data_IF_167594420532
#
_entry.id   IF_167594420532
#
_cell.length_a   1.000
_cell.length_b   1.000
_cell.length_c   1.000
_cell.angle_alpha   90.00
_cell.angle_beta   90.00
_cell.angle_gamma   90.00
#
_symmetry.space_group_name_H-M   'P 1'
#
loop_
_entity.id
_entity.type
_entity.pdbx_description
1 polymer ?
#
# COMPACT_ATOMS: atom_id res chain seq x y z
N UNK A 1 -61.28 -62.82 -18.21
CA UNK A 1 -60.39 -61.60 -18.06
C UNK A 1 -59.19 -61.36 -18.55
N UNK A 2 -59.65 -60.76 -19.99
CA UNK A 2 -59.18 -60.35 -20.89
C UNK A 2 -58.43 -58.97 -21.36
N UNK A 3 -57.82 -58.30 -20.18
CA UNK A 3 -57.12 -57.20 -20.68
C UNK A 3 -55.74 -56.54 -20.27
N UNK A 4 -55.12 -57.69 -19.26
CA UNK A 4 -54.23 -57.10 -18.05
C UNK A 4 -53.23 -57.38 -18.57
N UNK A 5 -52.51 -58.43 -19.76
CA UNK A 5 -51.38 -58.04 -20.68
C UNK A 5 -50.97 -57.37 -21.53
N UNK A 6 -52.41 -56.60 -21.85
CA UNK A 6 -51.29 -55.41 -22.87
C UNK A 6 -51.65 -53.75 -22.20
N UNK A 7 -52.09 -54.03 -21.17
CA UNK A 7 -51.59 -52.59 -20.19
C UNK A 7 -50.02 -52.97 -19.81
N UNK A 8 -49.61 -53.94 -19.62
CA UNK A 8 -48.53 -54.10 -18.47
C UNK A 8 -47.25 -54.09 -19.95
N UNK A 9 -47.43 -54.31 -21.20
CA UNK A 9 -46.81 -54.52 -21.80
C UNK A 9 -46.59 -53.02 -22.43
N UNK A 10 -47.79 -52.25 -22.67
CA UNK A 10 -47.65 -50.74 -22.56
C UNK A 10 -47.04 -49.74 -21.48
N UNK A 11 -47.01 -49.94 -20.42
CA UNK A 11 -46.51 -49.51 -19.16
C UNK A 11 -44.92 -49.78 -18.95
N UNK A 12 -44.66 -50.76 -19.53
CA UNK A 12 -42.89 -51.29 -20.13
C UNK A 12 -42.48 -50.40 -21.10
N UNK A 13 -43.31 -50.19 -22.14
CA UNK A 13 -42.62 -49.13 -23.21
C UNK A 13 -42.66 -47.88 -22.75
N UNK A 14 -43.57 -47.05 -22.02
CA UNK A 14 -43.53 -46.44 -21.57
C UNK A 14 -42.53 -45.66 -20.29
N UNK A 15 -42.04 -46.69 -19.57
CA UNK A 15 -41.39 -46.70 -18.40
C UNK A 15 -40.03 -46.92 -19.39
N UNK A 16 -40.01 -47.53 -20.35
CA UNK A 16 -38.39 -47.72 -21.12
C UNK A 16 -37.92 -46.58 -21.96
N UNK A 17 -39.12 -45.85 -22.41
CA UNK A 17 -39.15 -44.04 -23.37
C UNK A 17 -38.90 -43.18 -22.01
N UNK A 18 -39.64 -43.09 -21.38
CA UNK A 18 -38.60 -42.56 -19.87
C UNK A 18 -37.88 -42.07 -19.69
N UNK A 19 -37.37 -43.80 -19.36
CA UNK A 19 -35.30 -43.76 -18.97
C UNK A 19 -34.54 -43.19 -19.90
N UNK A 20 -34.92 -43.23 -21.46
CA UNK A 20 -33.70 -42.62 -22.56
C UNK A 20 -34.09 -41.26 -22.54
N UNK A 21 -35.30 -40.43 -21.97
CA UNK A 21 -34.97 -38.89 -22.11
C UNK A 21 -34.44 -38.89 -20.59
N UNK A 22 -34.31 -38.93 -19.62
CA UNK A 22 -34.16 -38.81 -18.29
C UNK A 22 -32.39 -38.05 -18.67
N UNK A 23 -32.34 -37.05 -17.90
CA UNK A 23 -31.40 -36.36 -17.43
C UNK A 23 -30.23 -37.14 -16.12
N UNK A 24 -29.77 -37.46 -17.46
CA UNK A 24 -28.30 -37.94 -16.32
C UNK A 24 -27.29 -37.27 -15.69
N UNK A 25 -27.65 -37.75 -14.09
CA UNK A 25 -26.32 -36.57 -13.75
C UNK A 25 -24.91 -36.54 -13.97
N UNK A 26 -23.80 -35.96 -14.22
CA UNK A 26 -22.63 -35.76 -15.08
C UNK A 26 -21.68 -36.96 -13.87
N UNK A 27 -22.36 -37.30 -12.90
CA UNK A 27 -21.28 -37.87 -11.54
C UNK A 27 -21.85 -39.77 -11.44
N UNK A 28 -22.84 -39.65 -12.43
CA UNK A 28 -23.07 -41.49 -11.84
C UNK A 28 -22.36 -42.27 -13.44
N UNK A 29 -21.50 -43.19 -12.98
CA UNK A 29 -21.07 -43.43 -14.58
C UNK A 29 -21.97 -44.61 -15.26
N UNK A 30 -22.80 -44.99 -14.24
CA UNK A 30 -23.61 -46.19 -14.92
C UNK A 30 -24.81 -45.67 -16.07
N UNK A 31 -23.94 -45.06 -17.52
CA UNK A 31 -24.56 -45.81 -18.43
C UNK A 31 -23.93 -44.62 -19.64
N UNK A 32 -23.23 -45.63 -19.70
CA UNK A 32 -22.72 -45.38 -21.26
C UNK A 32 -23.25 -45.30 -22.20
N UNK A 33 -23.72 -44.67 -23.23
CA UNK A 33 -24.20 -44.69 -24.86
C UNK A 33 -24.19 -46.18 -24.96
N UNK A 34 -22.94 -46.68 -24.61
CA UNK A 34 -22.74 -48.49 -25.04
C UNK A 34 -23.61 -49.33 -24.45
N UNK A 35 -24.07 -48.95 -23.13
CA UNK A 35 -24.96 -50.00 -22.22
C UNK A 35 -26.97 -49.60 -22.72
N UNK A 36 -26.77 -48.62 -23.21
CA UNK A 36 -27.93 -48.19 -23.41
C UNK A 36 -28.42 -48.46 -25.07
N UNK A 37 -27.26 -48.58 -25.60
CA UNK A 37 -27.30 -48.79 -27.03
C UNK A 37 -27.31 -50.29 -27.36
N UNK A 38 -26.72 -51.02 -26.15
CA UNK A 38 -27.37 -52.58 -26.10
C UNK A 38 -28.44 -53.01 -26.12
N UNK A 39 -29.01 -52.48 -24.58
CA UNK A 39 -29.92 -52.61 -24.36
C UNK A 39 -30.81 -51.97 -25.09
N UNK A 40 -30.87 -51.65 -26.03
CA UNK A 40 -31.78 -51.00 -27.51
C UNK A 40 -32.05 -52.00 -28.51
N UNK A 41 -30.76 -52.41 -28.46
CA UNK A 41 -30.37 -53.62 -29.38
C UNK A 41 -30.91 -54.63 -28.86
N UNK A 42 -30.43 -55.05 -27.60
CA UNK A 42 -31.83 -56.97 -26.89
C UNK A 42 -32.87 -56.37 -27.23
N UNK A 43 -33.80 -54.83 -27.04
CA UNK A 43 -35.38 -55.08 -27.28
C UNK A 43 -35.69 -54.77 -28.23
N UNK A 44 -35.01 -54.96 -29.59
CA UNK A 44 -35.16 -54.65 -30.59
C UNK A 44 -34.80 -56.22 -31.31
N UNK A 45 -36.37 -57.21 -31.23
CA UNK A 45 -36.07 -58.60 -31.67
C UNK A 45 -36.11 -58.98 -33.28
N UNK A 46 -35.67 -57.89 -33.81
CA UNK A 46 -35.44 -57.69 -35.19
C UNK A 46 -34.29 -58.09 -35.87
N UNK A 47 -33.64 -58.53 -36.61
CA UNK A 47 -32.22 -58.34 -37.52
C UNK A 47 -32.04 -56.92 -38.11
N UNK A 48 -31.49 -56.06 -37.50
CA UNK A 48 -30.98 -54.90 -38.29
C UNK A 48 -30.39 -55.64 -39.39
N UNK A 49 -30.35 -55.47 -40.56
CA UNK A 49 -29.43 -55.43 -42.03
C UNK A 49 -28.61 -54.49 -41.76
N UNK A 50 -27.38 -54.48 -40.91
CA UNK A 50 -26.60 -54.03 -41.48
C UNK A 50 -25.71 -53.91 -42.80
N UNK A 51 -26.43 -53.13 -43.78
CA UNK A 51 -26.01 -53.58 -44.95
C UNK A 51 -24.18 -52.63 -44.93
N UNK A 52 -23.41 -53.31 -45.12
CA UNK A 52 -21.69 -53.13 -44.96
C UNK A 52 -21.81 -51.73 -46.22
N UNK A 53 -22.17 -50.34 -46.10
CA UNK A 53 -22.31 -49.81 -46.95
C UNK A 53 -20.80 -49.56 -48.06
N UNK A 54 -20.86 -49.62 -48.76
CA UNK A 54 -19.93 -49.12 -50.01
C UNK A 54 -18.54 -48.33 -49.63
N UNK A 55 -17.42 -48.46 -50.15
CA UNK A 55 -15.97 -47.25 -49.92
C UNK A 55 -17.00 -45.58 -50.54
N UNK A 56 -17.74 -45.82 -51.20
CA UNK A 56 -17.70 -45.00 -51.95
C UNK A 56 -19.03 -44.06 -50.67
N UNK A 57 -19.83 -44.60 -50.53
CA UNK A 57 -21.13 -44.38 -49.31
C UNK A 57 -20.16 -43.77 -48.30
N UNK A 58 -19.31 -44.30 -47.65
CA UNK A 58 -18.38 -44.26 -46.44
C UNK A 58 -17.69 -42.98 -46.33
N UNK A 59 -17.06 -42.82 -47.48
CA UNK A 59 -16.61 -41.56 -47.89
C UNK A 59 -17.23 -40.22 -48.24
N UNK A 60 -18.66 -40.23 -48.30
CA UNK A 60 -19.59 -39.30 -48.75
C UNK A 60 -19.88 -39.30 -47.33
N UNK A 61 -20.32 -40.06 -46.16
CA UNK A 61 -20.50 -39.68 -44.57
C UNK A 61 -19.50 -39.07 -43.75
N UNK A 62 -18.67 -39.84 -44.51
CA UNK A 62 -17.07 -39.21 -43.74
C UNK A 62 -16.85 -37.64 -43.90
N UNK A 63 -17.04 -37.08 -45.00
CA UNK A 63 -16.96 -36.24 -45.63
C UNK A 63 -17.93 -34.86 -44.88
N UNK A 64 -19.21 -35.49 -45.04
CA UNK A 64 -20.20 -34.81 -44.87
C UNK A 64 -20.69 -34.83 -43.13
N UNK A 65 -19.64 -35.62 -42.35
CA UNK A 65 -19.41 -35.56 -40.51
C UNK A 65 -18.11 -34.59 -40.36
N UNK A 66 -17.38 -34.23 -41.03
CA UNK A 66 -16.08 -33.83 -40.77
C UNK A 66 -16.53 -31.86 -41.69
N UNK A 67 -17.28 -31.72 -41.89
CA UNK A 67 -17.79 -30.43 -42.84
C UNK A 67 -19.17 -30.37 -41.48
N UNK A 68 -19.39 -30.81 -41.04
CA UNK A 68 -20.93 -30.56 -39.82
C UNK A 68 -19.91 -30.28 -38.61
N UNK A 69 -19.24 -30.95 -38.04
CA UNK A 69 -18.13 -30.91 -37.33
C UNK A 69 -17.53 -29.38 -37.43
N UNK A 70 -17.03 -29.30 -38.43
CA UNK A 70 -16.34 -28.34 -38.57
C UNK A 70 -16.91 -26.79 -38.41
N UNK A 71 -18.01 -26.91 -39.00
CA UNK A 71 -19.33 -25.66 -38.54
C UNK A 71 -19.68 -25.71 -37.39
N UNK A 72 -19.61 -26.82 -36.76
CA UNK A 72 -20.03 -26.81 -35.28
C UNK A 72 -18.96 -26.30 -34.12
N UNK A 73 -17.94 -26.51 -34.51
CA UNK A 73 -16.33 -26.01 -33.81
C UNK A 73 -16.16 -24.53 -34.02
N UNK A 74 -17.09 -23.78 -35.31
CA UNK A 74 -16.80 -22.28 -35.60
C UNK A 74 -17.66 -22.07 -34.74
N UNK A 75 -18.95 -22.45 -35.04
CA UNK A 75 -19.82 -21.60 -33.90
C UNK A 75 -19.53 -21.88 -32.67
N UNK A 76 -19.02 -22.81 -32.10
CA UNK A 76 -18.40 -23.18 -30.52
C UNK A 76 -17.30 -21.96 -30.40
N UNK A 77 -16.57 -21.68 -31.20
CA UNK A 77 -14.96 -20.84 -31.54
C UNK A 77 -15.82 -19.17 -31.55
N UNK A 78 -17.04 -19.05 -31.69
CA UNK A 78 -17.07 -17.73 -31.81
C UNK A 78 -18.31 -17.40 -30.58
N UNK A 79 -19.02 -17.93 -30.14
CA UNK A 79 -19.55 -17.91 -28.63
C UNK A 79 -18.41 -18.13 -27.38
N UNK A 80 -17.51 -18.53 -27.71
CA UNK A 80 -16.24 -18.58 -26.91
C UNK A 80 -15.67 -17.36 -26.84
N UNK A 81 -15.49 -16.37 -27.89
CA UNK A 81 -15.06 -15.12 -28.26
C UNK A 81 -15.89 -14.12 -27.51
N UNK A 82 -16.88 -14.57 -28.06
CA UNK A 82 -18.20 -13.69 -27.70
C UNK A 82 -18.52 -13.48 -26.28
N UNK A 83 -18.11 -14.82 -25.12
CA UNK A 83 -17.66 -14.51 -23.87
C UNK A 83 -16.86 -14.29 -23.06
N UNK A 84 -15.45 -14.31 -23.82
CA UNK A 84 -14.30 -14.36 -22.97
C UNK A 84 -13.56 -13.01 -23.02
N UNK A 85 -13.97 -11.69 -24.41
CA UNK A 85 -14.01 -10.77 -24.35
C UNK A 85 -14.31 -9.59 -23.56
N UNK A 86 -15.97 -9.71 -23.19
CA UNK A 86 -16.48 -9.20 -22.11
C UNK A 86 -16.00 -9.45 -20.86
N UNK A 87 -15.34 -10.89 -20.11
CA UNK A 87 -14.66 -11.01 -19.55
C UNK A 87 -13.16 -10.65 -18.93
N UNK A 88 -12.78 -10.35 -20.03
CA UNK A 88 -11.28 -10.06 -20.33
C UNK A 88 -11.23 -8.20 -19.83
N UNK A 89 -12.33 -7.95 -20.32
CA UNK A 89 -12.52 -6.16 -20.32
C UNK A 89 -12.92 -5.71 -18.62
N UNK A 90 -13.99 -7.00 -18.32
CA UNK A 90 -14.14 -7.09 -17.04
C UNK A 90 -12.98 -6.55 -15.96
N UNK A 91 -12.40 -7.53 -16.28
CA UNK A 91 -11.32 -8.04 -15.42
C UNK A 91 -10.00 -7.06 -15.19
N UNK A 92 -10.11 -6.39 -16.64
CA UNK A 92 -8.89 -5.64 -16.55
C UNK A 92 -9.39 -4.02 -15.97
N UNK A 93 -10.86 -3.93 -16.24
CA UNK A 93 -11.32 -2.76 -15.43
C UNK A 93 -11.35 -2.83 -14.04
N UNK A 94 -11.61 -3.96 -13.28
CA UNK A 94 -11.36 -4.12 -12.02
C UNK A 94 -10.38 -4.27 -11.54
N UNK A 95 -9.49 -4.54 -12.12
CA UNK A 95 -7.85 -4.55 -11.70
C UNK A 95 -7.22 -3.32 -11.70
N UNK A 96 -7.82 -2.26 -12.27
CA UNK A 96 -7.05 -0.99 -12.75
C UNK A 96 -8.09 -0.37 -11.52
N UNK A 97 -9.26 -0.74 -10.81
CA UNK A 97 -10.03 0.34 -10.08
C UNK A 97 -9.25 0.02 -8.79
N UNK A 98 -8.97 -1.54 -8.82
CA UNK A 98 -8.08 -2.34 -7.28
C UNK A 98 -7.12 -1.39 -7.28
N UNK A 99 -5.98 -1.42 -8.15
CA UNK A 99 -4.88 -0.76 -8.07
C UNK A 99 -4.55 1.24 -7.60
N UNK A 100 -5.86 1.70 -8.25
CA UNK A 100 -6.10 3.01 -8.19
C UNK A 100 -6.13 3.63 -6.73
N UNK A 101 -7.31 2.30 -6.20
CA UNK A 101 -7.27 2.48 -5.08
C UNK A 101 -6.52 2.06 -4.16
N UNK A 102 -6.06 1.13 -4.13
CA UNK A 102 -4.49 1.13 -3.48
C UNK A 102 -3.34 2.02 -3.67
N UNK A 103 -3.10 2.90 -4.40
CA UNK A 103 -1.87 3.78 -4.67
C UNK A 103 -2.74 4.80 -3.86
N UNK A 104 -3.89 5.11 -3.93
CA UNK A 104 -4.30 6.45 -3.29
C UNK A 104 -4.60 6.77 -1.56
N UNK A 105 -4.54 4.88 -1.17
CA UNK A 105 -4.68 5.05 0.33
C UNK A 105 -2.89 5.02 0.49
N UNK A 106 -2.31 4.43 -0.06
CA UNK A 106 -0.43 4.47 0.61
C UNK A 106 -0.15 6.05 0.10
N UNK A 107 -0.93 6.79 -1.16
CA UNK A 107 -0.02 8.43 -1.01
C UNK A 107 -0.90 9.21 -0.13
N UNK A 108 -2.15 8.95 0.48
CA UNK A 108 -2.57 9.22 1.59
C UNK A 108 -1.66 9.12 2.87
N UNK A 109 -1.74 7.56 3.09
CA UNK A 109 -0.62 7.43 4.37
C UNK A 109 0.49 8.45 4.38
N UNK A 110 1.37 8.32 3.07
CA UNK A 110 2.60 9.07 3.19
C UNK A 110 2.09 10.36 3.18
N UNK A 111 1.56 10.76 2.39
CA UNK A 111 0.91 12.38 2.86
C UNK A 111 0.91 12.80 4.67
N UNK A 112 -0.06 12.20 4.96
CA UNK A 112 -0.11 12.17 6.51
C UNK A 112 1.43 11.80 7.21
N UNK A 113 1.91 10.87 7.00
CA UNK A 113 3.14 10.90 7.91
C UNK A 113 4.33 12.04 7.51
N UNK A 114 3.96 12.05 6.37
CA UNK A 114 5.11 13.95 5.81
C UNK A 114 4.65 14.74 7.19
N UNK A 115 3.13 14.69 7.34
CA UNK A 115 2.65 16.44 7.84
C UNK A 115 3.33 15.79 9.25
N UNK A 116 2.74 14.75 9.78
CA UNK A 116 2.87 14.74 11.35
C UNK A 116 4.08 15.09 11.71
N UNK A 117 5.35 14.34 10.61
CA UNK A 117 6.59 14.41 11.10
C UNK A 117 6.99 15.98 10.74
N UNK A 118 6.33 17.04 10.25
CA UNK A 118 6.53 18.65 10.19
C UNK A 118 5.89 18.98 11.23
N UNK A 119 5.23 18.29 12.04
CA UNK A 119 3.99 19.48 13.16
C UNK A 119 5.19 18.75 14.23
N UNK A 120 5.80 17.32 13.87
CA UNK A 120 6.75 17.50 15.10
C UNK A 120 7.96 18.06 15.76
N UNK A 121 8.86 18.17 14.27
CA UNK A 121 9.92 19.11 14.11
C UNK A 121 9.69 20.88 14.55
N UNK A 122 8.21 21.48 14.45
CA UNK A 122 7.89 22.26 14.51
C UNK A 122 7.86 22.38 15.95
N UNK A 123 6.75 21.68 16.58
CA UNK A 123 6.83 21.72 17.89
C UNK A 123 7.97 21.51 18.95
N UNK A 124 9.39 20.82 18.23
CA UNK A 124 10.58 20.56 18.75
C UNK A 124 11.53 22.12 18.72
N UNK A 125 11.23 23.02 17.51
CA UNK A 125 11.38 23.57 17.60
C UNK A 125 11.42 25.01 18.17
N UNK A 126 9.67 25.02 18.76
CA UNK A 126 9.08 25.94 19.78
C UNK A 126 9.65 25.67 21.23
N UNK A 127 9.55 23.94 21.35
CA UNK A 127 10.09 24.07 22.13
C UNK A 127 11.82 24.41 23.06
N UNK A 128 12.34 24.55 21.82
CA UNK A 128 14.01 24.93 22.01
C UNK A 128 14.00 26.07 21.95
N UNK A 129 13.05 27.54 21.46
CA UNK A 129 12.60 28.81 21.33
C UNK A 129 12.22 29.38 22.65
N UNK A 130 11.55 28.82 23.33
CA UNK A 130 10.68 28.77 24.29
C UNK A 130 11.97 28.37 25.91
N UNK A 131 13.01 27.23 25.68
CA UNK A 131 13.62 27.38 26.35
C UNK A 131 15.27 28.45 26.87
N UNK A 132 15.33 28.86 25.11
CA UNK A 132 16.53 29.74 25.13
C UNK A 132 15.86 31.05 25.94
N UNK A 133 14.59 31.32 25.04
CA UNK A 133 14.14 32.36 25.79
C UNK A 133 14.11 32.63 27.24
N UNK A 134 13.30 31.64 28.15
CA UNK A 134 13.65 31.62 29.76
C UNK A 134 14.62 31.88 29.77
N UNK A 135 15.86 30.81 29.38
CA UNK A 135 16.99 31.28 29.70
C UNK A 135 17.84 32.46 30.22
N UNK A 136 17.53 33.17 28.75
CA UNK A 136 18.05 34.29 28.66
C UNK A 136 17.38 35.75 29.46
N UNK A 137 15.94 35.46 29.50
CA UNK A 137 15.44 36.29 30.61
C UNK A 137 15.75 36.01 32.09
N UNK A 138 15.85 34.76 32.23
CA UNK A 138 16.70 34.24 33.84
C UNK A 138 17.68 34.49 34.03
N UNK A 139 18.79 34.56 32.88
CA UNK A 139 19.81 34.95 33.24
C UNK A 139 20.12 36.71 33.30
N UNK A 140 19.09 37.30 32.41
CA UNK A 140 19.53 38.98 33.09
C UNK A 140 19.03 39.59 34.02
N UNK A 141 17.70 38.62 34.39
CA UNK A 141 17.28 39.09 36.02
C UNK A 141 18.05 38.93 36.66
N UNK A 142 19.16 37.52 36.72
CA UNK A 142 20.01 37.34 37.55
C UNK A 142 21.22 38.68 37.79
N UNK A 143 21.42 39.36 35.99
CA UNK A 143 22.54 40.46 36.50
C UNK A 143 21.88 41.52 36.73
N UNK A 144 20.32 41.76 36.41
CA UNK A 144 19.85 42.89 37.80
C UNK A 144 20.03 42.58 39.51
N UNK A 145 19.84 41.48 39.87
CA UNK A 145 20.26 40.93 40.86
C UNK A 145 22.17 40.77 41.17
N UNK A 146 22.53 41.03 40.50
CA UNK A 146 23.99 41.58 40.56
C UNK A 146 24.90 39.65 40.69
N UNK A 147 23.85 38.61 40.65
CA UNK A 147 24.40 37.27 40.58
C UNK A 147 25.27 36.73 39.26
N UNK A 148 26.48 37.71 39.05
CA UNK A 148 26.98 36.78 37.74
C UNK A 148 27.17 35.58 37.52
N UNK A 149 27.25 34.65 38.47
CA UNK A 149 27.75 33.24 38.66
C UNK A 149 26.48 32.44 38.01
N UNK A 150 25.29 33.06 38.51
CA UNK A 150 23.74 32.27 38.19
C UNK A 150 23.35 32.64 37.05
N UNK A 151 23.57 34.40 36.04
CA UNK A 151 23.28 35.07 34.96
C UNK A 151 24.35 33.55 33.94
N UNK A 152 25.94 33.44 34.65
CA UNK A 152 26.20 33.06 33.43
C UNK A 152 26.48 31.48 33.68
N UNK A 153 25.52 30.54 33.99
CA UNK A 153 25.36 29.65 34.40
C UNK A 153 23.78 29.47 33.17
N UNK A 154 22.95 30.21 32.96
CA UNK A 154 21.50 30.67 32.32
C UNK A 154 22.22 30.84 30.69
N UNK A 155 22.67 31.52 30.70
CA UNK A 155 23.28 32.37 29.54
C UNK A 155 23.59 30.91 28.62
N UNK A 156 24.95 29.92 29.71
CA UNK A 156 25.55 29.40 28.92
C UNK A 156 24.36 28.12 28.25
N UNK A 157 23.18 27.84 29.44
CA UNK A 157 21.82 26.81 28.92
C UNK A 157 21.15 27.81 27.82
N UNK A 158 21.53 28.67 27.56
CA UNK A 158 20.55 29.87 26.14
C UNK A 158 21.97 28.93 25.06
N UNK A 159 22.97 29.36 25.32
CA UNK A 159 23.75 28.83 24.17
C UNK A 159 23.83 27.65 23.89
N UNK A 160 23.95 26.98 24.38
CA UNK A 160 23.60 25.66 24.56
C UNK A 160 22.29 25.25 23.68
N UNK A 161 21.40 25.55 24.06
CA UNK A 161 19.93 25.63 22.39
C UNK A 161 20.21 26.55 21.26
N UNK A 162 20.67 27.61 21.25
CA UNK A 162 21.23 27.85 20.25
C UNK A 162 22.64 28.58 19.96
N UNK A 163 24.02 27.61 19.92
CA UNK A 163 25.03 27.75 19.90
C UNK A 163 25.76 29.12 18.65
N UNK A 164 25.13 29.43 17.57
CA UNK A 164 25.43 30.65 17.09
C UNK A 164 24.58 31.33 17.07
N UNK A 165 23.73 31.84 17.98
CA UNK A 165 22.98 33.21 18.51
C UNK A 165 24.16 33.73 19.10
N UNK A 166 24.17 35.08 17.91
CA UNK A 166 24.93 36.14 18.58
C UNK A 166 24.41 36.81 19.97
N UNK A 167 23.04 36.79 19.87
CA UNK A 167 22.48 37.59 21.19
C UNK A 167 22.40 36.67 22.85
N UNK A 168 22.73 35.25 22.46
CA UNK A 168 22.90 34.53 23.91
C UNK A 168 24.64 34.58 24.17
N UNK A 169 25.42 34.65 22.46
CA UNK A 169 26.95 34.53 23.34
C UNK A 169 27.67 35.87 24.03
N UNK A 170 26.51 36.99 23.15
CA UNK A 170 27.02 38.43 23.43
C UNK A 170 26.61 38.58 25.26
N UNK A 171 25.56 38.24 25.88
CA UNK A 171 24.93 37.81 26.72
C UNK A 171 25.64 37.11 28.06
N UNK A 172 26.41 36.17 27.38
CA UNK A 172 27.10 35.20 28.13
C UNK A 172 28.95 36.12 28.49
N UNK A 173 29.70 36.80 27.48
CA UNK A 173 30.14 37.58 27.42
C UNK A 173 30.28 38.50 28.50
N UNK A 174 29.17 39.47 28.54
CA UNK A 174 28.84 40.09 29.39
C UNK A 174 28.65 39.87 30.76
N UNK A 175 27.88 38.39 31.14
CA UNK A 175 28.15 37.95 32.41
C UNK A 175 29.47 37.56 33.08
N UNK A 176 30.37 37.04 31.73
CA UNK A 176 31.57 36.52 32.25
C UNK A 176 32.68 38.09 32.81
N UNK A 177 32.15 39.41 31.94
CA UNK A 177 32.95 40.40 31.94
C UNK A 177 32.69 41.20 33.60
N UNK A 178 31.43 41.14 33.81
CA UNK A 178 30.94 41.49 35.66
C UNK A 178 31.57 40.83 36.37
N UNK A 179 31.43 39.44 36.66
CA UNK A 179 32.13 37.93 36.74
C UNK A 179 33.83 38.34 37.48
N UNK A 180 34.30 38.94 35.68
CA UNK A 180 35.79 39.26 36.05
C UNK A 180 36.29 40.71 36.87
N UNK A 181 35.49 41.82 36.60
CA UNK A 181 35.47 43.07 37.10
C UNK A 181 35.83 43.10 38.91
N UNK A 182 34.31 42.46 39.13
CA UNK A 182 34.14 42.24 40.47
C UNK A 182 34.45 41.06 41.07
N UNK A 183 34.78 39.76 40.57
CA UNK A 183 34.93 38.80 41.39
C UNK A 183 36.44 38.41 41.14
N UNK A 184 37.32 39.14 39.62
CA UNK A 184 38.30 38.43 39.44
C UNK A 184 38.33 37.08 38.95
N UNK A 185 36.99 36.53 38.54
CA UNK A 185 36.51 35.19 37.99
C UNK A 185 36.90 34.96 36.26
N UNK A 186 36.89 33.96 36.15
CA UNK A 186 36.19 33.33 34.49
C UNK A 186 36.63 34.79 33.30
N UNK A 187 37.95 35.95 33.85
CA UNK A 187 38.30 36.43 32.78
C UNK A 187 38.74 35.83 31.58
N UNK A 188 39.49 35.22 31.65
CA UNK A 188 39.96 34.12 30.61
C UNK A 188 38.96 33.46 29.31
N UNK A 189 37.73 33.05 30.12
CA UNK A 189 36.46 32.42 29.79
C UNK A 189 35.81 33.91 28.65
N UNK A 190 35.87 35.15 29.00
CA UNK A 190 34.96 36.00 28.77
C UNK A 190 36.09 36.36 27.53
N UNK A 191 37.66 36.13 27.75
CA UNK A 191 38.30 37.24 26.56
C UNK A 191 38.13 36.64 25.29
N UNK A 192 38.49 34.81 25.76
CA UNK A 192 38.35 33.82 24.49
C UNK A 192 36.81 34.18 23.76
N UNK A 193 35.68 34.18 24.47
CA UNK A 193 34.57 34.07 23.82
C UNK A 193 34.22 35.90 23.22
N UNK A 194 34.98 36.55 23.39
CA UNK A 194 34.93 38.23 22.88
C UNK A 194 35.38 38.55 22.14
N UNK A 195 37.12 37.41 21.63
CA UNK A 195 37.89 37.63 20.77
C UNK A 195 37.03 36.75 19.35
N UNK A 196 36.55 35.45 19.53
CA UNK A 196 36.06 34.74 19.16
C UNK A 196 34.80 35.68 18.17
N UNK A 197 33.99 36.03 18.78
CA UNK A 197 32.41 37.20 18.59
C UNK A 197 33.29 38.53 17.30
N UNK A 198 34.38 38.89 18.03
CA UNK A 198 35.04 39.75 17.38
C UNK A 198 35.84 39.81 15.79
N UNK A 199 35.94 37.96 15.55
CA UNK A 199 36.56 37.53 14.69
C UNK A 199 35.11 37.73 13.74
N UNK A 200 34.09 37.78 13.93
CA UNK A 200 32.92 38.02 12.98
C UNK A 200 32.52 39.57 12.97
N UNK A 201 33.00 39.95 14.09
CA UNK A 201 32.05 41.54 13.89
C UNK A 201 33.13 42.30 14.55
N UNK A 202 34.38 42.55 13.93
CA UNK A 202 35.72 43.33 14.27
C UNK A 202 35.41 44.94 15.25
N UNK A 203 34.53 45.19 14.46
CA UNK A 203 33.85 46.73 14.83
C UNK A 203 33.12 47.03 16.18
N UNK A 204 32.58 45.55 17.05
CA UNK A 204 31.57 45.82 17.79
C UNK A 204 32.14 46.69 18.78
N UNK A 205 31.94 48.21 19.03
CA UNK A 205 32.50 48.70 20.46
C UNK A 205 31.88 48.42 21.25
N UNK A 206 30.89 47.46 21.59
CA UNK A 206 30.33 46.85 23.08
C UNK A 206 31.27 45.99 23.04
N UNK A 207 31.64 44.30 22.20
CA UNK A 207 32.78 43.44 22.48
C UNK A 207 33.95 44.13 22.81
N UNK A 208 34.58 45.71 22.63
CA UNK A 208 35.51 45.88 22.23
C UNK A 208 35.78 46.53 24.14
N UNK A 209 34.47 47.41 24.39
CA UNK A 209 34.42 47.47 25.94
C UNK A 209 34.54 45.99 27.11
N UNK A 210 33.74 45.13 26.61
CA UNK A 210 33.83 43.94 26.98
C UNK A 210 35.32 43.49 27.38
N UNK A 211 36.11 43.53 26.01
CA UNK A 211 37.39 42.92 26.37
C UNK A 211 38.45 44.04 27.22
N UNK A 212 38.61 45.15 27.34
CA UNK A 212 38.94 46.26 28.12
C UNK A 212 38.79 45.70 29.39
N UNK A 213 37.65 45.48 29.40
CA UNK A 213 37.02 45.20 31.06
C UNK A 213 37.51 43.86 31.77
N UNK A 214 38.26 43.37 30.99
CA UNK A 214 38.53 41.91 31.36
C UNK A 214 40.20 41.87 31.09
N UNK A 215 41.12 42.78 30.55
CA UNK A 215 42.45 42.97 30.25
C UNK A 215 42.67 43.22 31.57
N UNK A 216 42.03 44.29 32.37
CA UNK A 216 42.78 44.70 34.04
C UNK A 216 42.64 43.96 34.81
#
# INVERSE_FOLDING_TARGET
MSGAGNMQSMNTIIRNNRNLLRKISIFKKDSSFMSARKAYLKAFQGEVDIRKLSKQELRKIREKVIKERKKESLRLWIISFLITIPILFLSYNLYNSFVQYQNKKLNENFVSDKELEKILIERENQKKIEKYEFYINNGDNWIEKQNWKNAIFQYKNAVKEFPEKYEANYRLALGYSYNCKFLNKDCDKGLKLVERLLKVNPNDSELLILKEIMNK
#
